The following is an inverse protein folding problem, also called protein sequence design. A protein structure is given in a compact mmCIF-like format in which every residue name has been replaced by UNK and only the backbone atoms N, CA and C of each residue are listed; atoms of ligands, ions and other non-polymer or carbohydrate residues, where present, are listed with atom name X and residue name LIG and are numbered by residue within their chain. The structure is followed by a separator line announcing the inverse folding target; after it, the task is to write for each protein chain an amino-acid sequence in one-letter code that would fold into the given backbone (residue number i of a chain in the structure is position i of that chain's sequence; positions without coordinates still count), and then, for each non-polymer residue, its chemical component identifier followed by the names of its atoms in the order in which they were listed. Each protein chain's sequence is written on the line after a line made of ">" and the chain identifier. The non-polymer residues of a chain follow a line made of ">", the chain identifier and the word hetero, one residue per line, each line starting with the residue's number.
data_IF_548596978939
#
_entry.id   IF_548596978939
#
_cell.length_a   1.000
_cell.length_b   1.000
_cell.length_c   1.000
_cell.angle_alpha   90.00
_cell.angle_beta   90.00
_cell.angle_gamma   90.00
#
_symmetry.space_group_name_H-M   'P 1'
#
loop_
_entity.id
_entity.type
_entity.pdbx_description
1 polymer ?
#
# COMPACT_ATOMS: atom_id res chain seq x y z
N UNK A 1 33.15 -23.98 5.05
CA UNK A 1 32.33 -25.02 4.78
C UNK A 1 30.21 -24.62 4.62
N UNK A 2 30.14 -23.25 4.84
CA UNK A 2 28.54 -23.03 4.68
C UNK A 2 28.74 -22.79 3.31
N UNK A 3 29.30 -22.10 2.80
CA UNK A 3 29.23 -21.36 1.52
C UNK A 3 28.78 -22.43 -0.02
N UNK A 4 29.39 -24.00 0.51
CA UNK A 4 28.96 -24.53 -0.38
C UNK A 4 27.55 -25.02 -0.52
N UNK A 5 27.02 -24.98 0.61
CA UNK A 5 25.74 -26.19 0.51
C UNK A 5 24.79 -24.84 0.27
N UNK A 6 24.95 -23.40 0.36
CA UNK A 6 24.38 -22.71 -0.62
C UNK A 6 24.18 -22.47 -2.26
N UNK A 7 25.13 -23.23 -2.77
CA UNK A 7 25.54 -23.52 -3.83
C UNK A 7 24.65 -24.96 -4.68
N UNK A 8 24.10 -26.03 -3.75
CA UNK A 8 24.00 -27.12 -4.06
C UNK A 8 22.26 -26.76 -3.21
N UNK A 9 22.04 -25.81 -2.52
CA UNK A 9 20.60 -25.94 -1.48
C UNK A 9 20.40 -23.97 -1.98
N UNK A 10 19.86 -23.58 -2.79
CA UNK A 10 19.78 -22.15 -2.94
C UNK A 10 18.77 -22.10 -1.86
N UNK A 11 18.93 -21.11 -1.48
CA UNK A 11 18.06 -20.81 0.50
C UNK A 11 16.72 -20.90 -0.79
N UNK A 12 15.75 -21.97 -0.23
CA UNK A 12 14.43 -22.12 -0.57
C UNK A 12 13.90 -20.89 -0.51
N UNK A 13 13.21 -20.95 -1.98
CA UNK A 13 12.44 -19.57 -2.53
C UNK A 13 11.16 -19.86 -1.30
N UNK A 14 10.78 -18.61 -1.13
CA UNK A 14 9.75 -17.93 0.45
C UNK A 14 8.69 -17.35 -0.23
N UNK A 15 7.56 -17.86 0.08
CA UNK A 15 6.47 -16.73 -0.54
C UNK A 15 6.62 -15.68 0.30
N UNK A 16 6.58 -14.43 -0.65
CA UNK A 16 6.72 -12.78 -0.12
C UNK A 16 5.91 -12.29 1.05
N UNK A 17 4.27 -13.15 0.74
CA UNK A 17 3.62 -12.91 1.99
C UNK A 17 3.46 -13.70 3.15
N UNK A 18 3.45 -14.81 2.94
CA UNK A 18 3.43 -16.11 4.64
C UNK A 18 4.83 -16.35 4.92
N UNK A 19 6.00 -16.05 4.34
CA UNK A 19 7.40 -16.56 4.22
C UNK A 19 7.43 -17.81 3.94
N UNK A 20 6.75 -18.86 4.19
CA UNK A 20 6.60 -19.99 4.28
C UNK A 20 7.53 -20.67 2.94
N UNK A 21 8.58 -22.03 2.35
CA UNK A 21 9.15 -22.36 1.85
C UNK A 21 8.03 -22.83 0.34
N UNK A 22 8.73 -21.98 -0.68
CA UNK A 22 7.54 -21.99 -2.42
C UNK A 22 8.55 -21.60 -2.72
N UNK A 23 8.39 -22.83 -4.50
CA UNK A 23 8.78 -21.84 -5.68
C UNK A 23 8.60 -20.82 -6.28
N UNK A 24 6.81 -20.34 -5.86
CA UNK A 24 6.49 -19.29 -6.44
C UNK A 24 6.78 -18.77 -5.43
N UNK A 25 6.88 -17.23 -6.26
CA UNK A 25 6.62 -15.54 -5.54
C UNK A 25 5.78 -15.59 -4.17
N UNK A 26 4.40 -16.03 -4.54
CA UNK A 26 3.75 -16.18 -3.84
C UNK A 26 2.74 -17.06 -3.77
N UNK A 27 2.83 -18.20 -2.99
CA UNK A 27 2.77 -19.83 -2.73
C UNK A 27 1.08 -19.50 -2.83
N UNK A 28 0.55 -20.53 -3.66
CA UNK A 28 -0.94 -21.09 -3.78
C UNK A 28 -2.07 -20.92 -2.66
N UNK A 29 -1.27 -20.55 -0.91
CA UNK A 29 -2.28 -20.44 -0.25
C UNK A 29 -3.03 -18.98 -0.11
N UNK A 30 -1.30 -18.48 -0.33
CA UNK A 30 -1.50 -17.27 0.15
C UNK A 30 -2.53 -16.27 -1.65
N UNK A 31 -2.36 -16.66 -2.63
CA UNK A 31 -3.12 -16.61 -3.97
C UNK A 31 -4.20 -16.85 -3.61
N UNK A 32 -4.56 -18.04 -2.77
CA UNK A 32 -6.19 -18.00 -2.80
C UNK A 32 -6.91 -17.43 -1.35
N UNK A 33 -5.89 -16.99 -0.58
CA UNK A 33 -6.56 -15.34 0.28
C UNK A 33 -6.36 -14.73 -0.45
N UNK A 34 -6.10 -13.88 -1.55
CA UNK A 34 -6.04 -12.50 -1.95
C UNK A 34 -7.58 -12.91 -3.06
N UNK A 35 -7.84 -13.77 -3.42
CA UNK A 35 -8.59 -14.35 -4.15
C UNK A 35 -10.16 -14.04 -3.50
N UNK A 36 -10.18 -14.82 -2.44
CA UNK A 36 -11.04 -14.71 -1.58
C UNK A 36 -11.18 -13.60 -1.35
N UNK A 37 -10.44 -12.59 -0.39
CA UNK A 37 -10.54 -11.42 0.09
C UNK A 37 -11.18 -10.40 -1.47
N UNK A 38 -11.02 -10.64 -2.35
CA UNK A 38 -11.60 -10.03 -3.43
C UNK A 38 -12.63 -10.45 -3.40
N UNK A 39 -13.52 -11.45 -3.53
CA UNK A 39 -14.66 -11.79 -3.83
C UNK A 39 -15.64 -10.61 -2.76
N UNK A 40 -14.68 -11.26 -1.60
CA UNK A 40 -15.59 -10.32 -0.20
C UNK A 40 -15.66 -8.91 -0.48
N UNK A 41 -14.90 -8.12 -0.97
CA UNK A 41 -14.67 -6.71 -1.15
C UNK A 41 -15.23 -6.51 -2.31
N UNK A 42 -15.64 -7.19 -3.41
CA UNK A 42 -16.77 -7.41 -4.09
C UNK A 42 -18.49 -7.59 -4.09
N UNK A 43 -18.64 -7.93 -2.51
CA UNK A 43 -19.90 -7.87 -2.00
C UNK A 43 -20.42 -7.04 -1.29
N UNK A 44 -19.58 -5.81 -1.09
CA UNK A 44 -19.97 -4.41 -0.80
C UNK A 44 -20.23 -4.33 0.32
N UNK A 45 -19.84 -6.05 1.46
CA UNK A 45 -20.05 -6.36 2.26
C UNK A 45 -18.85 -5.36 3.45
N UNK A 46 -17.63 -5.29 2.92
CA UNK A 46 -16.55 -4.47 3.69
C UNK A 46 -16.56 -2.98 3.56
N UNK A 47 -16.56 -3.26 5.31
CA UNK A 47 -16.82 -0.99 5.23
C UNK A 47 -15.02 -0.58 5.43
N UNK A 48 -15.17 0.10 4.15
CA UNK A 48 -13.17 0.46 4.07
C UNK A 48 -13.08 1.95 4.79
N UNK A 49 -11.93 1.37 5.75
CA UNK A 49 -11.33 2.64 6.98
C UNK A 49 -11.84 4.12 5.89
N UNK A 50 -12.44 5.00 6.94
CA UNK A 50 -12.51 6.15 6.38
C UNK A 50 -14.01 6.23 5.22
N UNK A 51 -14.52 4.98 4.99
CA UNK A 51 -15.36 5.22 4.19
C UNK A 51 -15.60 5.54 2.64
N UNK A 52 -13.98 5.42 2.33
CA UNK A 52 -13.10 5.38 1.12
C UNK A 52 -13.07 4.06 0.19
N UNK A 53 -13.52 4.09 -0.94
CA UNK A 53 -13.06 2.83 -1.87
C UNK A 53 -11.89 2.99 -2.26
N UNK A 54 -11.26 1.93 -1.78
CA UNK A 54 -9.64 1.23 -2.12
C UNK A 54 -9.75 -0.01 -2.33
N UNK A 55 -8.96 -0.22 -3.28
CA UNK A 55 -8.29 -1.64 -3.72
C UNK A 55 -7.62 -2.31 -2.94
N UNK A 56 -8.19 -3.23 -2.32
CA UNK A 56 -7.07 -3.73 -1.25
C UNK A 56 -7.02 -5.48 -1.60
N UNK A 57 -5.29 -5.56 -1.52
CA UNK A 57 -5.22 -7.02 -1.20
C UNK A 57 -5.33 -8.07 -0.67
N UNK A 58 -5.33 -7.44 0.72
CA UNK A 58 -5.60 -8.48 2.43
C UNK A 58 -5.91 -7.48 2.90
N UNK A 59 -6.53 -8.35 4.65
CA UNK A 59 -6.94 -8.00 5.26
C UNK A 59 -4.89 -7.39 6.53
N UNK A 60 -5.38 -6.65 7.09
CA UNK A 60 -3.78 -6.13 7.93
C UNK A 60 -3.91 -6.89 9.34
N UNK A 61 -3.86 -8.43 8.78
CA UNK A 61 -4.31 -9.21 9.99
C UNK A 61 -2.80 -10.14 10.09
N UNK A 62 -2.62 -11.35 11.32
CA UNK A 62 -1.63 -12.65 10.90
C UNK A 62 -0.57 -12.32 10.55
N UNK A 63 -0.29 -12.74 9.75
CA UNK A 63 0.72 -13.12 8.43
C UNK A 63 1.06 -12.27 7.50
N UNK A 64 0.13 -10.91 7.32
CA UNK A 64 0.26 -10.02 6.70
C UNK A 64 0.66 -9.10 7.44
N UNK A 65 0.12 -8.81 8.45
CA UNK A 65 0.64 -7.90 9.28
C UNK A 65 2.44 -7.97 9.66
N UNK A 66 2.77 -9.60 9.78
CA UNK A 66 4.27 -9.87 9.73
C UNK A 66 4.76 -9.03 8.89
N UNK A 67 4.34 -9.74 7.72
CA UNK A 67 5.29 -9.16 5.86
C UNK A 67 5.47 -7.87 5.98
N UNK A 68 4.25 -6.72 6.34
CA UNK A 68 4.61 -5.49 6.63
C UNK A 68 5.66 -5.30 7.66
N UNK A 69 5.40 -5.71 8.48
CA UNK A 69 6.62 -5.51 9.49
C UNK A 69 7.95 -5.60 8.72
N UNK A 70 7.91 -6.84 8.59
CA UNK A 70 9.19 -7.08 7.60
C UNK A 70 9.82 -5.95 6.17
N UNK A 71 8.74 -5.45 5.93
CA UNK A 71 9.36 -4.48 4.54
C UNK A 71 9.22 -2.89 4.96
N UNK A 72 8.76 -2.75 6.19
CA UNK A 72 8.78 -1.61 7.11
C UNK A 72 9.92 -1.87 8.02
N UNK A 73 11.06 -2.55 8.30
CA UNK A 73 12.15 -2.63 9.22
C UNK A 73 12.99 -3.60 9.07
N UNK A 74 13.06 -4.86 8.18
CA UNK A 74 13.96 -5.59 7.54
C UNK A 74 14.66 -5.44 6.19
N UNK A 75 14.88 -3.90 5.96
CA UNK A 75 15.54 -3.74 4.89
C UNK A 75 15.09 -4.54 3.50
N UNK A 76 13.97 -5.09 3.11
CA UNK A 76 13.21 -5.95 2.11
C UNK A 76 12.40 -5.32 1.24
N UNK A 77 12.58 -4.58 0.22
CA UNK A 77 12.43 -3.95 -0.82
C UNK A 77 11.58 -4.67 -1.80
N UNK A 78 12.67 -5.85 -1.74
CA UNK A 78 12.00 -7.10 -3.25
C UNK A 78 10.38 -7.65 -2.55
N UNK A 79 10.38 -7.46 -2.01
CA UNK A 79 8.82 -7.55 -1.13
C UNK A 79 7.84 -6.64 -1.73
N UNK A 80 8.00 -5.20 -1.87
CA UNK A 80 7.21 -4.25 -2.14
C UNK A 80 7.17 -4.74 -4.19
N UNK A 81 8.06 -5.61 -4.49
CA UNK A 81 7.46 -5.87 -6.13
C UNK A 81 6.79 -6.87 -5.66
N UNK A 82 7.75 -8.11 -5.31
CA UNK A 82 6.37 -9.03 -4.59
C UNK A 82 4.59 -8.90 -4.95
N UNK A 83 4.55 -7.99 -3.82
CA UNK A 83 3.11 -7.21 -3.94
C UNK A 83 2.55 -6.40 -4.60
N UNK A 84 3.31 -5.75 -5.70
CA UNK A 84 2.99 -4.99 -6.51
C UNK A 84 2.30 -5.95 -8.16
N UNK A 85 2.94 -7.06 -7.78
CA UNK A 85 2.93 -8.35 -8.83
C UNK A 85 1.54 -9.22 -8.75
N UNK A 86 1.79 -9.12 -7.50
CA UNK A 86 0.32 -9.99 -6.53
C UNK A 86 -0.93 -8.92 -6.96
N UNK A 87 -0.71 -7.84 -6.79
CA UNK A 87 -1.83 -6.77 -6.92
C UNK A 87 -2.13 -6.67 -8.22
N UNK A 88 -1.70 -6.50 -9.48
CA UNK A 88 -1.47 -6.39 -10.59
C UNK A 88 -2.47 -7.69 -11.30
N UNK A 89 -1.68 -8.93 -11.10
CA UNK A 89 -1.74 -9.98 -11.48
C UNK A 89 -3.66 -10.37 -10.99
N UNK A 90 -4.32 -9.92 -9.19
CA UNK A 90 -5.23 -10.01 -8.82
C UNK A 90 -6.40 -8.76 -9.47
N UNK A 91 -6.01 -8.16 -10.66
CA UNK A 91 -6.74 -7.03 -11.08
C UNK A 91 -7.85 -6.97 -10.34
N UNK A 92 -7.29 -6.13 -9.25
CA UNK A 92 -8.33 -5.17 -7.83
C UNK A 92 -8.40 -3.61 -8.66
N UNK A 93 -7.57 -3.29 -9.39
CA UNK A 93 -7.28 -1.88 -9.73
C UNK A 93 -7.61 -1.84 -11.10
N UNK A 94 -8.82 -0.21 -11.71
CA UNK A 94 -9.75 0.18 -12.61
C UNK A 94 -8.65 -0.05 -14.06
N UNK A 95 -9.23 -0.13 -14.99
CA UNK A 95 -8.25 -1.21 -16.35
C UNK A 95 -8.19 0.26 -17.02
N UNK A 96 -9.37 1.88 -16.63
CA UNK A 96 -9.01 2.94 -17.27
C UNK A 96 -9.24 4.01 -16.38
N UNK A 97 -9.08 5.05 -16.87
CA UNK A 97 -9.24 6.21 -16.29
C UNK A 97 -8.30 6.72 -15.21
N UNK A 98 -7.19 5.76 -15.39
CA UNK A 98 -6.33 6.32 -14.48
C UNK A 98 -5.00 6.98 -15.53
N UNK A 99 -4.70 8.42 -15.31
CA UNK A 99 -3.34 8.69 -15.98
C UNK A 99 -1.69 8.79 -15.13
N UNK A 100 -1.97 9.04 -13.90
CA UNK A 100 -0.50 8.80 -13.21
C UNK A 100 -0.69 7.75 -12.05
N UNK A 101 0.25 7.30 -11.34
CA UNK A 101 0.19 6.94 -10.23
C UNK A 101 1.72 7.51 -9.38
N UNK A 102 0.67 7.81 -7.96
CA UNK A 102 2.16 8.32 -6.83
C UNK A 102 1.35 7.33 -5.49
N UNK A 103 2.69 7.76 -4.90
CA UNK A 103 2.75 7.08 -3.20
C UNK A 103 2.15 8.20 -2.04
N UNK A 104 1.56 7.37 -1.24
CA UNK A 104 1.81 7.95 -0.04
C UNK A 104 2.78 8.82 0.84
N UNK A 105 3.46 10.11 0.51
CA UNK A 105 4.81 10.51 0.65
C UNK A 105 5.31 10.41 2.47
N UNK A 106 6.49 9.28 2.79
CA UNK A 106 6.43 9.20 4.27
C UNK A 106 7.22 10.49 4.88
N UNK A 107 7.17 10.49 6.17
CA UNK A 107 7.38 11.38 6.78
C UNK A 107 9.52 11.36 6.98
N UNK A 108 10.15 12.69 6.98
CA UNK A 108 11.45 12.64 6.58
C UNK A 108 12.16 11.84 7.71
N UNK A 109 11.89 12.01 8.91
CA UNK A 109 12.42 10.99 9.95
C UNK A 109 12.30 9.61 9.68
N UNK A 110 10.84 9.55 9.12
CA UNK A 110 10.95 7.70 9.36
C UNK A 110 11.63 7.54 8.10
N UNK A 111 12.34 8.25 6.75
CA UNK A 111 12.56 7.80 5.76
C UNK A 111 14.28 7.61 6.19
N UNK A 112 14.62 8.67 6.88
CA UNK A 112 16.07 8.21 7.34
C UNK A 112 16.68 6.99 8.24
N UNK A 113 15.35 6.84 9.20
CA UNK A 113 15.36 5.52 9.71
C UNK A 113 15.11 4.43 8.91
N UNK A 114 14.42 3.95 7.72
CA UNK A 114 14.24 2.88 7.27
C UNK A 114 14.53 3.05 5.84
N UNK A 115 15.06 3.92 5.12
CA UNK A 115 16.19 4.24 3.77
C UNK A 115 15.20 4.12 2.93
N UNK A 116 13.71 3.69 2.63
CA UNK A 116 13.17 3.82 2.04
C UNK A 116 11.46 4.02 2.14
N UNK A 117 10.66 4.81 0.82
CA UNK A 117 9.29 4.43 1.34
C UNK A 117 8.53 3.59 0.42
N UNK A 118 7.75 2.54 1.40
CA UNK A 118 7.52 1.22 1.00
C UNK A 118 6.33 1.68 0.31
N UNK A 119 5.41 2.85 0.42
CA UNK A 119 3.97 2.88 -0.83
C UNK A 119 4.89 3.42 -1.99
N UNK A 120 6.02 4.20 -2.19
CA UNK A 120 6.92 4.64 -2.81
C UNK A 120 7.40 3.31 -4.21
N UNK A 121 8.16 2.58 -3.67
CA UNK A 121 8.46 1.42 -4.57
C UNK A 121 7.19 0.70 -4.64
N UNK A 122 6.90 -0.15 -3.92
CA UNK A 122 4.98 -0.21 -4.74
C UNK A 122 4.65 0.73 -5.85
N UNK A 123 4.23 1.49 -5.69
CA UNK A 123 3.88 2.51 -6.33
C UNK A 123 4.54 2.69 -7.99
N UNK A 124 6.39 2.64 -8.15
CA UNK A 124 6.57 2.40 -9.15
C UNK A 124 6.45 1.42 -9.69
N UNK A 125 6.67 -0.02 -8.94
CA UNK A 125 6.37 -1.20 -9.95
C UNK A 125 4.98 -1.00 -10.27
N UNK A 126 3.56 -0.94 -9.78
CA UNK A 126 2.74 -0.99 -10.15
C UNK A 126 2.19 -0.21 -11.18
N UNK A 127 2.79 1.14 -11.43
CA UNK A 127 2.90 2.38 -12.39
C UNK A 127 3.62 1.31 -13.59
N UNK A 128 4.85 0.94 -13.43
CA UNK A 128 5.58 0.05 -14.78
C UNK A 128 4.44 -1.45 -15.16
N UNK A 129 3.76 -2.06 -13.98
CA UNK A 129 3.31 -3.08 -14.63
C UNK A 129 1.59 -2.31 -15.24
N UNK A 130 1.20 -1.23 -14.94
CA UNK A 130 0.41 -0.86 -15.59
C UNK A 130 0.60 0.54 -17.19
N UNK A 131 2.36 0.28 -17.24
CA UNK A 131 2.29 1.29 -18.27
C UNK A 131 1.84 2.86 -18.08
N UNK A 132 2.07 3.27 -16.62
CA UNK A 132 1.56 4.65 -16.49
C UNK A 132 3.02 4.91 -15.79
N UNK A 133 2.87 6.62 -15.84
CA UNK A 133 3.78 7.03 -15.27
C UNK A 133 3.93 7.60 -14.00
N UNK A 134 5.14 6.74 -12.97
CA UNK A 134 5.10 7.52 -11.47
C UNK A 134 5.49 8.54 -11.34
N UNK A 135 5.02 9.29 -10.93
CA UNK A 135 5.77 10.49 -10.14
C UNK A 135 5.47 11.09 -8.99
N UNK A 136 5.76 11.42 -8.02
CA UNK A 136 5.73 11.63 -6.43
C UNK A 136 5.57 12.94 -6.55
N UNK A 137 4.06 13.45 -6.65
CA UNK A 137 3.03 14.76 -6.79
C UNK A 137 2.64 14.76 -5.12
N UNK A 138 3.11 14.33 -4.20
CA UNK A 138 2.37 14.53 -3.12
C UNK A 138 3.68 14.89 -1.89
N UNK A 139 3.62 16.36 -1.44
CA UNK A 139 4.53 16.15 -0.22
C UNK A 139 3.96 16.22 0.82
N UNK A 140 4.64 15.96 1.92
CA UNK A 140 4.31 15.92 3.52
C UNK A 140 5.17 17.37 4.05
N UNK A 141 3.54 18.58 4.36
CA UNK A 141 4.29 19.65 4.92
C UNK A 141 3.92 19.76 6.14
N UNK A 142 3.43 19.00 6.99
CA UNK A 142 3.69 19.26 8.44
C UNK A 142 4.18 17.26 8.97
N UNK A 143 5.04 17.47 10.30
CA UNK A 143 5.64 16.86 11.34
C UNK A 143 4.14 16.45 12.37
N UNK A 144 3.32 15.47 12.23
CA UNK A 144 2.28 15.09 12.82
C UNK A 144 3.32 14.11 13.94
N UNK A 145 3.00 14.17 15.16
CA UNK A 145 3.83 13.58 16.30
C UNK A 145 3.10 11.46 16.60
N UNK A 146 3.64 11.04 16.90
CA UNK A 146 3.37 9.83 16.68
C UNK A 146 2.30 9.02 17.81
N UNK A 147 1.32 8.35 17.11
CA UNK A 147 0.16 8.26 17.07
C UNK A 147 -0.46 7.31 18.52
N UNK A 148 0.19 7.71 19.68
CA UNK A 148 0.04 6.44 20.87
C UNK A 148 -1.14 7.30 21.88
N UNK A 149 -0.88 8.42 21.94
CA UNK A 149 -1.76 8.94 22.38
C UNK A 149 -2.71 10.27 22.45
N UNK A 150 -3.49 9.95 21.77
CA UNK A 150 -4.79 11.08 21.14
C UNK A 150 -6.14 10.01 20.43
N UNK A 151 -7.09 10.76 20.86
CA UNK A 151 -8.66 10.01 20.95
C UNK A 151 -9.06 10.55 19.49
N UNK A 152 -10.23 9.54 19.13
CA UNK A 152 -10.36 9.58 17.75
C UNK A 152 -10.98 10.94 17.38
N UNK A 153 -11.55 11.79 17.55
CA UNK A 153 -11.65 13.29 17.24
C UNK A 153 -10.16 14.04 16.80
N UNK A 154 -9.29 13.84 17.75
CA UNK A 154 -8.43 14.12 17.36
C UNK A 154 -7.26 13.90 16.62
N UNK A 155 -7.86 12.66 15.75
CA UNK A 155 -7.01 11.89 14.60
C UNK A 155 -7.68 12.51 13.26
N UNK A 156 -8.53 13.02 13.35
CA UNK A 156 -9.14 13.59 11.95
C UNK A 156 -8.48 14.95 11.54
N UNK A 157 -8.76 16.02 13.05
CA UNK A 157 -7.73 16.93 12.94
C UNK A 157 -6.24 17.38 12.17
N UNK A 158 -5.40 16.09 12.99
CA UNK A 158 -4.08 16.05 12.82
C UNK A 158 -3.23 15.86 11.64
N UNK A 159 -4.04 15.70 10.50
CA UNK A 159 -3.69 15.16 9.29
C UNK A 159 -4.33 15.89 8.33
N UNK A 160 -5.14 16.51 8.80
CA UNK A 160 -6.07 17.45 7.77
C UNK A 160 -4.84 18.46 7.07
N UNK A 161 -4.75 18.78 6.23
CA UNK A 161 -3.88 20.22 5.88
C UNK A 161 -2.29 19.65 6.18
N UNK A 162 -1.90 18.12 6.23
CA UNK A 162 -0.31 17.51 6.69
C UNK A 162 0.00 17.50 5.29
N UNK A 163 -0.62 17.22 3.75
CA UNK A 163 -0.31 16.94 2.87
C UNK A 163 -0.42 17.84 1.89
N UNK A 164 0.13 18.40 0.77
CA UNK A 164 -0.23 19.25 -0.79
C UNK A 164 0.36 18.48 -1.57
N UNK A 165 -0.28 18.92 -3.18
CA UNK A 165 0.21 18.46 -4.17
C UNK A 165 0.96 19.48 -4.57
N UNK A 166 1.86 19.10 -5.23
CA UNK A 166 3.49 20.05 -5.88
C UNK A 166 3.19 20.65 -7.21
N UNK A 167 2.13 19.90 -7.66
CA UNK A 167 1.81 20.54 -8.87
C UNK A 167 0.27 20.42 -9.18
N UNK A 168 -0.14 20.85 -10.00
CA UNK A 168 -1.65 21.18 -10.67
C UNK A 168 -1.63 19.76 -11.61
N UNK A 169 -3.43 19.07 -11.46
CA UNK A 169 -3.68 17.57 -11.81
C UNK A 169 -4.95 17.77 -12.27
N UNK A 170 -5.20 18.63 -12.98
CA UNK A 170 -6.40 19.00 -13.85
C UNK A 170 -6.41 18.06 -14.99
N UNK A 171 -8.00 17.37 -14.68
CA UNK A 171 -7.95 16.37 -15.36
C UNK A 171 -7.09 15.26 -15.63
N UNK A 172 -6.34 15.05 -14.89
CA UNK A 172 -5.85 13.64 -14.17
C UNK A 172 -6.19 12.56 -13.20
N UNK A 173 -7.04 11.44 -13.26
CA UNK A 173 -7.21 10.70 -12.74
C UNK A 173 -6.09 9.34 -12.55
N UNK A 174 -6.23 9.67 -11.27
CA UNK A 174 -4.83 9.14 -10.00
C UNK A 174 -4.84 8.22 -9.49
N UNK A 175 -3.38 7.31 -9.34
CA UNK A 175 -3.59 5.77 -8.62
C UNK A 175 -2.64 6.57 -7.11
N UNK A 176 -3.53 6.92 -6.03
CA UNK A 176 -2.72 6.92 -4.77
C UNK A 176 -2.65 5.65 -4.75
N UNK A 177 -0.61 5.20 -4.17
CA UNK A 177 -0.55 3.99 -3.31
C UNK A 177 -0.22 4.26 -2.04
N UNK A 178 -0.74 3.62 -0.97
CA UNK A 178 -0.11 2.73 0.31
C UNK A 178 0.50 1.33 0.58
N UNK A 179 1.48 1.05 1.51
CA UNK A 179 1.17 -0.01 2.50
C UNK A 179 0.18 -0.73 3.06
N UNK A 180 -0.43 -0.13 3.77
CA UNK A 180 -1.66 0.05 4.52
C UNK A 180 -2.47 1.19 5.35
N UNK A 181 -4.28 1.20 5.02
CA UNK A 181 -4.78 1.46 5.33
C UNK A 181 -5.20 0.92 6.73
N UNK A 182 -5.21 1.90 7.71
CA UNK A 182 -5.60 1.28 9.09
C UNK A 182 -7.21 2.32 9.42
N UNK A 183 -6.82 3.24 9.40
CA UNK A 183 -8.09 4.43 9.78
C UNK A 183 -8.71 5.09 8.71
N UNK A 184 -7.94 5.17 7.12
CA UNK A 184 -8.28 6.04 6.28
C UNK A 184 -7.72 7.12 6.39
N UNK A 185 -7.45 8.01 7.35
CA UNK A 185 -7.13 9.52 7.71
C UNK A 185 -5.99 9.74 6.71
N UNK A 186 -4.65 9.04 6.35
CA UNK A 186 -3.95 9.37 5.87
C UNK A 186 -4.12 9.41 4.36
N UNK A 187 -4.93 8.43 3.75
CA UNK A 187 -5.25 8.47 2.65
C UNK A 187 -6.22 8.92 1.84
N UNK A 188 -7.00 9.75 2.75
CA UNK A 188 -8.31 10.40 3.17
C UNK A 188 -7.63 11.94 2.67
N UNK A 189 -6.66 12.58 3.42
CA UNK A 189 -5.45 13.44 3.41
C UNK A 189 -5.00 13.61 2.66
N UNK A 190 -4.43 13.10 2.13
CA UNK A 190 -3.86 12.73 0.67
C UNK A 190 -4.49 13.21 -0.76
N UNK A 191 -6.00 12.34 -0.23
CA UNK A 191 -6.89 12.24 -1.60
C UNK A 191 -7.12 13.38 -1.69
N UNK A 192 -7.74 14.46 -0.57
CA UNK A 192 -8.26 16.12 -0.58
C UNK A 192 -7.14 16.49 -1.15
N UNK A 193 -6.19 16.37 -0.88
CA UNK A 193 -5.01 17.24 -1.44
C UNK A 193 -4.50 17.18 -2.95
N UNK A 194 -5.36 16.21 -3.35
CA UNK A 194 -4.75 15.84 -4.91
C UNK A 194 -6.04 16.83 -5.14
N UNK A 195 -7.63 16.32 -4.84
CA UNK A 195 -8.74 17.22 -5.58
C UNK A 195 -8.37 18.66 -5.11
N UNK A 196 -7.61 19.13 -3.94
CA UNK A 196 -7.50 20.69 -3.96
C UNK A 196 -6.62 20.78 -5.17
N UNK A 197 -6.01 20.13 -5.85
CA UNK A 197 -5.11 20.62 -7.16
C UNK A 197 -5.72 19.85 -8.44
N UNK A 198 -7.20 19.91 -8.54
CA UNK A 198 -7.94 19.56 -9.59
C UNK A 198 -7.44 18.18 -10.33
N UNK A 199 -7.44 17.20 -9.78
CA UNK A 199 -7.13 15.51 -9.59
C UNK A 199 -8.91 15.18 -10.47
N UNK A 200 -8.86 15.02 -11.07
CA UNK A 200 -10.01 14.51 -11.87
C UNK A 200 -11.17 13.54 -11.20
N UNK A 201 -9.79 12.60 -10.50
CA UNK A 201 -10.62 10.73 -10.07
C UNK A 201 -9.08 10.69 -9.02
N UNK A 202 -9.63 10.15 -7.76
CA UNK A 202 -8.07 9.39 -7.36
C UNK A 202 -9.50 8.32 -6.66
N UNK A 203 -8.31 6.76 -7.11
CA UNK A 203 -8.40 6.03 -7.20
C UNK A 203 -7.23 5.45 -5.55
N UNK A 204 -7.49 4.67 -5.02
CA UNK A 204 -6.78 4.31 -3.70
C UNK A 204 -6.13 2.53 -3.53
N UNK A 205 -5.37 2.74 -3.45
CA UNK A 205 -4.67 0.98 -3.59
C UNK A 205 -3.50 0.92 -2.27
N UNK A 206 -3.72 -0.26 -1.42
CA UNK A 206 -3.06 -0.51 -0.12
C UNK A 206 -2.85 -2.36 0.05
N UNK A 207 -1.81 -2.15 0.03
CA UNK A 207 -1.11 -3.81 0.23
C UNK A 207 -2.60 -4.27 1.69
N UNK A 208 -2.83 -3.97 2.50
CA UNK A 208 -3.48 -3.91 3.41
C UNK A 208 -4.73 -2.85 4.12
N UNK A 209 -5.58 -3.56 4.64
CA UNK A 209 -6.59 -2.71 5.40
C UNK A 209 -7.04 -3.60 6.61
N UNK A 210 -7.27 -2.55 7.37
CA UNK A 210 -8.00 -2.78 8.69
C UNK A 210 -9.17 -3.14 8.45
N UNK A 211 -9.71 -4.42 9.33
CA UNK A 211 -11.50 -4.31 8.90
C UNK A 211 -12.54 -3.54 9.96
N UNK A 212 -13.58 -3.31 10.42
CA UNK A 212 -14.02 -3.07 10.90
C UNK A 212 -14.56 -4.37 12.04
N UNK A 213 -14.64 -4.29 13.19
CA UNK A 213 -14.91 -5.37 14.08
C UNK A 213 -16.48 -6.22 13.50
N UNK A 214 -15.98 -7.59 13.35
CA UNK A 214 -17.70 -8.59 12.62
C UNK A 214 -16.85 -8.70 11.08
N UNK A 215 -16.39 -8.05 10.54
CA UNK A 215 -16.04 -8.55 9.34
C UNK A 215 -14.78 -9.28 8.97
N UNK A 216 -14.11 -10.32 10.06
CA UNK A 216 -13.05 -11.21 9.42
C UNK A 216 -13.46 -12.15 9.97
#
# INVERSE_FOLDING_TARGET
>A
MQWLLELVFPPRARCAICSEPSEEEICAFCTADIAAFRRLCSTGRIAFPGNVKIAALLPYEGRVRKTIHRLKFANKPAIARSLARAFAAAAVLPSTGIDLVTAVPMHRARYLERGYNQAELLAKELAALQNLPFKQVLARTRATPPQNTLGRKARATNVAGAFAAKEDLTDRGILLVDDVCTTGNTVLACREALYKANARDVVIAAVAISLAPGQG
#
